data_IF_771846855093
#
_entry.id   IF_771846855093
#
_cell.length_a   1.000
_cell.length_b   1.000
_cell.length_c   1.000
_cell.angle_alpha   90.00
_cell.angle_beta   90.00
_cell.angle_gamma   90.00
#
_symmetry.space_group_name_H-M   'P 1'
#
loop_
_entity.id
_entity.type
_entity.pdbx_description
1 polymer ?
#
# COMPACT_ATOMS: atom_id res chain seq x y z
N UNK A 1 72.67 -25.75 10.79
CA UNK A 1 71.99 -25.94 9.46
C UNK A 1 71.03 -26.71 9.24
N UNK A 2 69.96 -26.44 8.95
CA UNK A 2 68.77 -26.88 8.17
C UNK A 2 67.97 -28.10 8.00
N UNK A 3 66.81 -28.44 8.78
CA UNK A 3 65.58 -27.83 8.86
C UNK A 3 64.30 -28.87 8.16
N UNK A 4 63.39 -28.71 8.95
CA UNK A 4 62.33 -29.58 8.45
C UNK A 4 61.80 -31.07 8.46
N UNK A 5 61.26 -31.50 9.49
CA UNK A 5 59.18 -31.69 9.00
C UNK A 5 58.80 -31.36 10.21
N UNK A 6 58.12 -29.77 10.29
CA UNK A 6 56.86 -29.50 11.35
C UNK A 6 55.48 -30.26 10.62
N UNK A 7 54.99 -30.66 11.64
CA UNK A 7 53.43 -31.07 11.70
C UNK A 7 52.65 -30.45 10.90
N UNK A 8 51.82 -30.65 10.00
CA UNK A 8 51.13 -29.55 9.06
C UNK A 8 49.71 -30.64 9.79
N UNK A 9 49.61 -29.99 11.48
CA UNK A 9 47.83 -30.12 11.91
C UNK A 9 47.38 -28.87 10.60
N UNK A 10 46.77 -29.41 9.94
CA UNK A 10 45.58 -28.58 9.37
C UNK A 10 44.41 -28.26 9.98
N UNK A 11 44.53 -26.58 10.88
CA UNK A 11 43.98 -25.85 11.00
C UNK A 11 43.06 -24.98 9.89
N UNK A 12 42.11 -25.17 9.62
CA UNK A 12 41.33 -25.16 8.62
C UNK A 12 40.57 -23.87 9.44
N UNK A 13 40.73 -22.81 8.90
CA UNK A 13 40.41 -21.52 9.42
C UNK A 13 38.90 -20.95 8.38
N UNK A 14 38.17 -21.50 8.75
CA UNK A 14 36.66 -21.02 7.89
C UNK A 14 36.15 -20.21 8.82
N UNK A 15 36.13 -18.49 7.56
CA UNK A 15 35.60 -17.58 7.95
C UNK A 15 34.11 -17.31 7.88
N UNK A 16 33.51 -17.28 8.92
CA UNK A 16 32.00 -16.89 8.73
C UNK A 16 31.65 -15.69 8.88
N UNK A 17 30.67 -15.31 7.76
CA UNK A 17 30.58 -13.89 8.03
C UNK A 17 28.99 -13.63 8.89
N UNK A 18 29.13 -12.57 9.57
CA UNK A 18 27.95 -12.24 10.16
C UNK A 18 28.16 -10.82 10.35
N UNK A 19 26.66 -9.69 10.29
CA UNK A 19 26.63 -8.04 9.87
C UNK A 19 26.64 -7.61 11.38
N UNK A 20 27.81 -6.75 11.32
CA UNK A 20 27.91 -6.19 12.32
C UNK A 20 27.35 -4.75 12.30
N UNK A 21 26.62 -3.88 13.09
CA UNK A 21 25.62 -2.60 12.99
C UNK A 21 26.60 -1.78 13.80
N UNK A 22 27.88 -1.09 13.61
CA UNK A 22 27.31 -0.27 14.31
C UNK A 22 28.09 1.18 13.38
N UNK A 23 27.47 1.77 12.44
CA UNK A 23 27.95 3.18 12.53
C UNK A 23 26.72 3.56 11.83
N UNK A 24 26.23 4.92 12.50
CA UNK A 24 25.60 5.91 11.64
C UNK A 24 26.39 7.03 11.28
N UNK A 25 26.75 7.27 9.88
CA UNK A 25 26.72 8.77 9.39
C UNK A 25 26.34 8.96 8.11
N UNK A 26 26.15 10.37 7.73
CA UNK A 26 25.38 11.30 6.27
C UNK A 26 26.08 10.99 5.23
N UNK A 27 25.27 11.27 4.20
CA UNK A 27 24.93 11.82 3.09
C UNK A 27 26.62 11.37 1.91
N UNK A 28 25.36 11.84 0.50
CA UNK A 28 25.94 12.29 -0.62
C UNK A 28 26.49 11.38 -1.71
N UNK A 29 25.86 11.22 -2.87
CA UNK A 29 26.33 10.89 -4.20
C UNK A 29 27.82 10.03 -5.12
N UNK A 30 27.14 9.13 -5.87
CA UNK A 30 27.69 8.52 -6.67
C UNK A 30 29.31 8.18 -7.18
N UNK A 31 29.59 7.07 -7.22
CA UNK A 31 30.15 5.94 -7.74
C UNK A 31 30.04 4.95 -7.45
N UNK A 32 29.55 3.89 -8.52
CA UNK A 32 29.58 2.52 -8.95
C UNK A 32 31.06 2.10 -8.86
N UNK A 33 31.50 1.58 -8.03
CA UNK A 33 33.06 0.45 -8.35
C UNK A 33 33.85 0.46 -6.94
N UNK A 34 33.49 0.05 -6.09
CA UNK A 34 34.55 -0.22 -4.67
C UNK A 34 33.57 -1.42 -3.94
N UNK A 35 32.88 -2.33 -3.79
CA UNK A 35 32.44 -3.40 -3.17
C UNK A 35 33.74 -4.23 -2.94
N UNK A 36 34.54 -3.77 -1.73
CA UNK A 36 35.91 -4.53 -1.40
C UNK A 36 36.03 -3.77 0.35
N UNK A 37 35.80 -4.28 1.42
CA UNK A 37 36.45 -3.72 2.76
C UNK A 37 35.83 -3.47 3.46
N UNK A 38 34.42 -3.78 4.68
CA UNK A 38 34.33 -3.08 5.36
C UNK A 38 33.32 -4.50 6.16
N UNK A 39 33.86 -5.84 6.15
CA UNK A 39 33.40 -6.55 7.11
C UNK A 39 33.28 -6.75 8.43
N UNK A 40 32.74 -6.38 9.40
CA UNK A 40 33.35 -6.67 10.82
C UNK A 40 33.30 -8.16 11.12
N UNK A 41 34.22 -9.03 10.74
CA UNK A 41 34.32 -10.26 11.00
C UNK A 41 34.54 -10.74 12.64
N UNK A 42 33.64 -11.54 13.44
CA UNK A 42 33.73 -11.82 14.87
C UNK A 42 35.19 -13.05 14.94
N UNK A 43 36.54 -12.50 14.80
CA UNK A 43 37.14 -13.87 14.79
C UNK A 43 37.71 -14.56 16.08
N UNK A 44 36.49 -15.72 15.71
CA UNK A 44 36.64 -16.75 16.73
C UNK A 44 37.91 -17.65 16.84
N UNK A 45 38.77 -18.00 17.19
CA UNK A 45 39.81 -18.65 17.32
C UNK A 45 38.80 -20.14 17.93
N UNK A 46 37.87 -20.91 17.46
CA UNK A 46 37.11 -21.63 17.91
C UNK A 46 37.44 -23.20 17.01
N UNK A 47 38.33 -24.44 17.99
CA UNK A 47 38.43 -25.50 17.31
C UNK A 47 36.88 -25.92 17.04
N UNK A 48 37.09 -25.72 15.30
CA UNK A 48 35.98 -25.98 14.79
C UNK A 48 35.62 -27.89 14.48
N UNK A 49 36.57 -28.52 14.53
CA UNK A 49 36.75 -30.07 14.55
C UNK A 49 35.91 -30.99 15.41
N UNK A 50 35.22 -30.20 16.25
CA UNK A 50 34.22 -30.82 17.38
C UNK A 50 32.90 -30.47 16.91
N UNK A 51 32.39 -31.86 16.44
CA UNK A 51 31.22 -31.62 16.04
C UNK A 51 30.06 -31.02 17.12
N UNK A 52 30.12 -30.82 18.50
CA UNK A 52 29.57 -30.32 19.33
C UNK A 52 29.51 -28.59 19.44
N UNK A 53 30.77 -28.04 18.89
CA UNK A 53 30.68 -26.91 19.05
C UNK A 53 29.76 -26.49 17.58
N UNK A 54 30.36 -26.76 16.75
CA UNK A 54 29.34 -27.01 15.22
C UNK A 54 27.59 -27.21 15.44
N UNK A 55 27.72 -28.07 15.67
CA UNK A 55 26.33 -28.06 16.30
C UNK A 55 25.33 -27.37 17.16
N UNK A 56 26.61 -26.67 18.24
CA UNK A 56 25.88 -25.27 19.00
C UNK A 56 25.68 -24.14 17.96
N UNK A 57 27.07 -24.02 17.74
CA UNK A 57 26.71 -22.83 16.31
C UNK A 57 25.21 -23.05 15.44
N UNK A 58 25.53 -23.96 15.05
CA UNK A 58 23.96 -24.14 14.32
C UNK A 58 22.91 -23.88 14.36
N UNK A 59 22.73 -24.39 15.98
CA UNK A 59 21.28 -24.16 16.61
C UNK A 59 21.35 -22.84 16.70
N UNK A 60 22.43 -21.83 17.22
CA UNK A 60 22.50 -20.23 17.11
C UNK A 60 22.34 -19.52 15.63
N UNK A 61 22.40 -20.22 14.85
CA UNK A 61 22.48 -19.48 13.49
C UNK A 61 20.88 -19.60 13.15
N UNK A 62 20.05 -20.85 13.52
CA UNK A 62 18.85 -21.45 12.86
C UNK A 62 17.92 -20.89 13.68
N UNK A 63 18.26 -20.72 15.61
CA UNK A 63 17.09 -20.08 15.95
C UNK A 63 17.04 -18.38 15.53
N UNK A 64 18.13 -17.69 15.01
CA UNK A 64 18.25 -15.86 15.52
C UNK A 64 18.37 -15.58 14.07
N UNK A 65 18.77 -16.50 12.62
CA UNK A 65 19.14 -15.79 11.88
C UNK A 65 18.04 -15.45 11.12
N UNK A 66 17.95 -14.59 9.55
CA UNK A 66 17.07 -14.13 9.18
C UNK A 66 16.08 -14.78 7.91
N UNK A 67 17.16 -16.12 7.59
CA UNK A 67 16.47 -16.78 6.61
C UNK A 67 15.07 -17.76 6.83
N UNK A 68 15.01 -18.17 8.51
CA UNK A 68 14.65 -18.91 8.97
C UNK A 68 13.67 -18.29 9.60
N UNK A 69 13.45 -16.93 9.59
CA UNK A 69 12.22 -16.52 11.00
C UNK A 69 11.53 -15.82 9.85
N UNK A 70 11.66 -15.26 8.68
CA UNK A 70 10.89 -15.13 7.18
C UNK A 70 9.38 -15.38 6.93
N UNK A 71 9.60 -17.42 7.42
CA UNK A 71 8.75 -17.86 6.78
C UNK A 71 7.79 -18.87 7.54
N UNK A 72 8.27 -18.78 8.98
CA UNK A 72 7.39 -19.79 10.36
C UNK A 72 6.98 -18.97 11.19
N UNK A 73 6.05 -18.27 12.06
CA UNK A 73 5.33 -18.12 12.72
C UNK A 73 5.76 -16.41 12.75
N UNK A 74 5.13 -15.32 12.79
CA UNK A 74 4.93 -13.71 13.17
C UNK A 74 4.52 -13.70 14.44
N UNK A 75 3.73 -14.70 14.90
CA UNK A 75 3.14 -14.30 16.37
C UNK A 75 3.74 -15.21 17.39
N UNK A 76 5.01 -15.07 17.22
CA UNK A 76 5.84 -15.80 18.54
C UNK A 76 5.54 -14.85 19.77
N UNK A 77 5.49 -14.90 20.90
CA UNK A 77 6.27 -14.34 22.24
C UNK A 77 7.16 -13.80 22.66
N UNK A 78 7.35 -12.93 23.13
CA UNK A 78 8.69 -12.31 24.18
C UNK A 78 9.13 -13.62 24.61
N UNK A 79 8.42 -14.65 25.25
CA UNK A 79 9.07 -15.93 25.88
C UNK A 79 8.79 -16.88 24.80
N UNK A 80 8.52 -17.04 23.75
CA UNK A 80 8.51 -18.13 22.74
C UNK A 80 10.20 -18.05 22.44
N UNK A 81 10.48 -16.62 21.62
CA UNK A 81 11.43 -15.77 21.55
C UNK A 81 12.66 -15.87 22.46
N UNK A 82 12.37 -16.04 23.17
CA UNK A 82 13.84 -15.85 24.13
C UNK A 82 14.22 -17.54 24.83
N UNK A 83 12.84 -18.41 24.55
CA UNK A 83 13.35 -19.82 25.62
C UNK A 83 14.27 -20.56 24.52
N UNK A 84 14.44 -20.32 23.36
CA UNK A 84 15.39 -20.84 22.45
C UNK A 84 16.66 -20.35 23.19
N UNK A 85 17.06 -18.87 23.56
CA UNK A 85 18.22 -18.63 23.94
C UNK A 85 18.47 -19.60 25.10
N UNK A 86 17.46 -19.52 26.22
CA UNK A 86 17.69 -20.49 27.55
C UNK A 86 17.99 -22.01 27.54
N UNK A 87 17.35 -22.53 26.29
CA UNK A 87 17.95 -23.86 25.76
C UNK A 87 19.58 -23.87 25.40
N UNK A 88 19.70 -23.10 24.36
CA UNK A 88 21.28 -23.46 23.81
C UNK A 88 22.21 -23.12 24.76
N UNK A 89 21.48 -21.78 25.77
CA UNK A 89 22.56 -21.25 26.85
C UNK A 89 23.13 -22.39 27.84
N UNK A 90 21.96 -23.37 28.30
CA UNK A 90 22.25 -24.52 28.96
C UNK A 90 22.87 -25.80 28.23
N UNK A 91 22.35 -25.83 27.16
CA UNK A 91 23.16 -26.75 26.15
C UNK A 91 25.12 -26.14 26.27
N UNK A 92 25.30 -25.18 25.84
CA UNK A 92 26.41 -24.88 26.09
C UNK A 92 26.73 -25.21 27.81
N UNK A 93 26.50 -24.27 28.68
CA UNK A 93 27.10 -24.74 30.19
C UNK A 93 26.79 -25.64 30.81
N UNK A 94 26.00 -26.74 30.34
CA UNK A 94 26.03 -28.32 30.76
C UNK A 94 26.65 -29.14 30.05
N UNK A 95 27.40 -28.67 28.48
CA UNK A 95 28.28 -29.75 27.92
C UNK A 95 29.95 -29.61 28.96
N UNK A 96 29.37 -31.03 29.24
CA UNK A 96 31.24 -31.41 30.13
C UNK A 96 31.98 -32.24 28.66
N UNK A 97 31.94 -31.52 27.68
CA UNK A 97 33.16 -31.64 26.56
C UNK A 97 33.71 -30.55 26.18
N UNK A 98 32.85 -29.07 26.59
CA UNK A 98 33.45 -27.80 26.57
C UNK A 98 34.51 -27.52 27.77
N UNK A 99 35.89 -26.93 27.20
CA UNK A 99 36.24 -25.57 28.55
C UNK A 99 35.79 -24.63 28.62
N UNK A 100 36.11 -24.16 29.36
CA UNK A 100 35.63 -22.74 30.38
C UNK A 100 35.81 -21.73 29.04
N UNK A 101 36.55 -21.59 28.01
CA UNK A 101 37.02 -20.74 27.55
C UNK A 101 36.04 -20.79 26.34
N UNK A 102 36.06 -21.75 25.66
CA UNK A 102 34.73 -22.57 24.60
C UNK A 102 33.42 -22.27 25.00
N UNK A 103 33.16 -22.42 26.15
CA UNK A 103 31.95 -21.86 26.90
C UNK A 103 31.71 -20.59 26.76
N UNK A 104 32.47 -19.46 27.42
CA UNK A 104 32.80 -17.92 27.30
C UNK A 104 32.63 -17.88 25.98
N UNK A 105 33.24 -17.91 24.86
CA UNK A 105 33.32 -18.05 23.12
C UNK A 105 32.05 -18.22 22.42
N UNK A 106 31.18 -19.29 22.77
CA UNK A 106 30.23 -20.02 22.74
C UNK A 106 28.99 -18.86 23.21
N UNK A 107 28.97 -18.68 24.08
CA UNK A 107 28.23 -18.01 25.05
C UNK A 107 27.87 -16.48 24.56
N UNK A 108 29.33 -16.12 24.14
CA UNK A 108 29.20 -14.59 23.35
C UNK A 108 28.66 -14.71 21.86
N UNK A 109 28.79 -15.70 21.16
CA UNK A 109 27.98 -16.09 19.82
C UNK A 109 26.83 -15.67 19.79
N UNK A 110 26.15 -16.66 20.83
CA UNK A 110 24.80 -16.67 21.22
C UNK A 110 24.20 -14.91 21.95
N UNK A 111 24.87 -14.42 22.76
CA UNK A 111 24.40 -13.28 22.88
C UNK A 111 24.49 -12.15 21.73
N UNK A 112 25.74 -11.84 21.30
CA UNK A 112 25.25 -11.04 19.92
C UNK A 112 24.60 -11.44 18.88
N UNK A 113 24.07 -12.49 18.53
CA UNK A 113 23.24 -13.50 17.81
C UNK A 113 21.64 -12.95 18.16
N UNK A 114 21.50 -12.82 19.43
CA UNK A 114 20.36 -12.82 20.01
C UNK A 114 20.12 -11.40 20.07
N UNK A 115 20.89 -10.32 20.66
CA UNK A 115 21.16 -8.89 20.86
C UNK A 115 20.56 -8.50 19.25
N UNK A 116 21.07 -9.15 18.41
CA UNK A 116 20.76 -8.80 16.67
C UNK A 116 19.38 -9.19 16.50
N UNK A 117 18.91 -9.83 16.68
CA UNK A 117 17.68 -10.62 16.56
C UNK A 117 16.97 -10.17 17.48
N UNK A 118 16.76 -9.08 18.72
CA UNK A 118 15.79 -8.92 18.97
C UNK A 118 15.72 -7.06 18.56
N UNK A 119 16.82 -6.53 18.14
CA UNK A 119 16.29 -5.31 17.35
C UNK A 119 15.33 -5.20 16.30
N UNK A 120 15.34 -5.96 15.54
CA UNK A 120 14.85 -6.67 14.73
C UNK A 120 13.44 -7.01 15.16
N UNK A 121 13.08 -7.91 15.79
CA UNK A 121 11.49 -8.36 16.41
C UNK A 121 11.16 -6.96 17.41
N UNK A 122 12.09 -6.41 17.63
CA UNK A 122 11.48 -4.91 19.04
C UNK A 122 11.10 -3.81 17.50
N UNK A 123 11.74 -4.01 16.47
CA UNK A 123 11.08 -3.02 15.24
C UNK A 123 9.95 -3.40 14.40
N UNK A 124 9.54 -4.93 14.41
CA UNK A 124 8.44 -5.53 14.08
C UNK A 124 7.36 -5.05 14.90
N UNK A 125 7.43 -5.86 15.80
CA UNK A 125 5.87 -5.26 17.20
C UNK A 125 5.52 -4.07 17.06
N UNK A 126 6.89 -3.13 17.29
CA UNK A 126 6.52 -1.33 17.67
C UNK A 126 5.67 -1.63 16.68
N UNK A 127 6.27 -1.66 15.19
CA UNK A 127 5.82 -1.23 13.78
C UNK A 127 3.93 -1.83 13.54
N UNK A 128 4.35 -3.14 13.94
CA UNK A 128 2.44 -3.45 13.92
C UNK A 128 1.76 -2.43 14.76
N UNK A 129 2.05 -2.17 16.06
CA UNK A 129 1.51 -1.55 17.40
C UNK A 129 0.98 -0.05 16.65
N UNK A 130 2.36 0.51 16.38
CA UNK A 130 2.24 1.69 15.97
C UNK A 130 1.28 2.11 14.93
N UNK A 131 1.61 1.19 13.83
CA UNK A 131 0.58 1.20 12.51
C UNK A 131 -0.66 1.21 12.88
N UNK A 132 -1.11 0.60 14.20
CA UNK A 132 -2.64 0.20 14.35
C UNK A 132 -3.25 1.62 15.13
N UNK A 133 -2.37 2.16 15.84
CA UNK A 133 -2.60 3.32 16.77
C UNK A 133 -2.61 4.80 15.63
N UNK A 134 -1.65 4.66 14.86
CA UNK A 134 -1.35 5.76 14.09
C UNK A 134 -1.78 5.76 12.55
N UNK A 135 -2.17 5.07 12.02
CA UNK A 135 -2.68 5.04 10.84
C UNK A 135 -3.24 6.30 10.55
N UNK A 136 -4.41 6.27 11.01
CA UNK A 136 -5.02 7.87 10.64
C UNK A 136 -4.30 9.21 10.64
N UNK A 137 -2.96 9.06 11.74
CA UNK A 137 -2.42 10.18 11.58
C UNK A 137 -1.48 10.59 10.55
N UNK A 138 -0.84 9.00 10.17
CA UNK A 138 0.05 9.13 9.24
C UNK A 138 -0.72 9.12 7.55
N UNK A 139 -1.68 8.85 7.21
CA UNK A 139 -2.43 8.94 6.19
C UNK A 139 -3.39 10.59 6.04
N UNK A 140 -2.95 11.09 7.26
CA UNK A 140 -4.06 12.31 7.27
C UNK A 140 -2.78 13.33 7.00
N UNK A 141 -1.05 13.03 7.31
CA UNK A 141 -0.18 13.78 7.25
C UNK A 141 0.64 13.49 5.52
N UNK A 142 -0.11 12.29 5.50
CA UNK A 142 0.54 11.97 3.37
C UNK A 142 -0.68 13.10 2.87
N UNK A 143 -2.20 12.49 2.83
CA UNK A 143 -2.57 13.36 2.20
C UNK A 143 -2.66 15.08 2.28
N UNK A 144 -2.61 15.73 3.33
CA UNK A 144 -2.24 17.21 3.51
C UNK A 144 -0.87 17.71 2.86
N UNK A 145 0.53 16.35 2.91
CA UNK A 145 1.26 16.94 1.94
C UNK A 145 0.84 17.07 0.18
N UNK A 146 0.11 15.97 -0.32
CA UNK A 146 -0.53 16.50 -1.59
C UNK A 146 -1.56 17.28 -1.77
N UNK A 147 -1.77 18.31 -1.06
CA UNK A 147 -2.93 18.84 -0.91
C UNK A 147 -4.32 18.72 -0.97
N UNK A 148 -4.71 17.39 -0.74
CA UNK A 148 -5.83 16.74 -0.56
C UNK A 148 -6.17 16.42 0.79
N UNK A 149 -6.75 17.75 1.47
CA UNK A 149 -7.20 17.59 2.95
C UNK A 149 -8.87 16.97 2.83
N UNK A 150 -8.79 15.62 3.14
CA UNK A 150 -9.73 15.14 3.09
C UNK A 150 -10.42 15.27 4.55
N UNK A 151 -10.09 15.99 5.74
CA UNK A 151 -10.56 16.16 6.49
C UNK A 151 -10.68 15.00 7.71
N UNK A 152 -9.73 14.27 7.28
CA UNK A 152 -9.42 13.22 8.34
C UNK A 152 -8.67 14.17 10.00
N UNK A 153 -9.30 13.37 11.18
CA UNK A 153 -9.09 14.00 12.05
C UNK A 153 -8.17 13.15 13.22
N UNK A 154 -7.36 12.00 12.33
CA UNK A 154 -6.76 11.17 12.71
C UNK A 154 -5.37 12.31 13.54
N UNK A 155 -5.44 11.91 14.83
CA UNK A 155 -4.14 12.08 16.13
C UNK A 155 -3.12 10.65 15.59
N UNK A 156 -1.54 10.95 16.58
CA UNK A 156 -0.39 10.03 16.72
C UNK A 156 -1.01 9.61 17.89
N UNK A 157 -1.48 8.64 18.34
CA UNK A 157 -1.50 8.17 19.61
C UNK A 157 -0.58 7.04 20.34
N UNK A 158 0.13 7.21 19.51
CA UNK A 158 1.42 6.04 20.44
C UNK A 158 2.74 6.71 19.30
N UNK A 159 3.66 6.76 20.51
CA UNK A 159 5.16 7.20 20.46
C UNK A 159 6.18 5.74 20.01
N UNK A 160 6.67 5.67 18.66
CA UNK A 160 7.18 4.03 18.49
C UNK A 160 8.37 4.45 19.14
N UNK A 161 8.99 5.23 19.52
CA UNK A 161 10.21 5.17 19.90
C UNK A 161 10.50 4.50 20.91
N UNK A 162 9.00 5.16 22.06
CA UNK A 162 8.77 4.91 23.20
C UNK A 162 8.05 3.61 24.06
N UNK A 163 7.78 3.31 22.51
CA UNK A 163 7.36 1.39 22.70
C UNK A 163 8.49 0.92 22.08
N UNK A 164 9.12 0.99 21.38
CA UNK A 164 10.43 0.17 20.95
C UNK A 164 11.41 -0.30 22.09
N UNK A 165 11.83 0.91 23.51
CA UNK A 165 12.19 0.81 24.27
C UNK A 165 11.74 -0.02 25.43
N UNK A 166 10.38 0.29 25.41
CA UNK A 166 9.72 -0.86 26.45
C UNK A 166 9.73 -2.37 26.37
N UNK A 167 9.05 -2.66 25.00
CA UNK A 167 9.64 -4.03 24.23
C UNK A 167 10.96 -4.49 24.29
N UNK A 168 11.75 -3.71 24.19
CA UNK A 168 13.50 -4.05 24.06
C UNK A 168 13.74 -4.66 25.62
N UNK A 169 13.66 -3.73 26.53
CA UNK A 169 13.66 -4.56 28.02
C UNK A 169 13.11 -5.69 28.85
N UNK A 170 11.83 -5.61 27.56
CA UNK A 170 11.40 -7.09 28.42
C UNK A 170 11.99 -8.07 27.61
N UNK A 171 12.61 -7.99 26.10
CA UNK A 171 13.93 -8.85 25.79
C UNK A 171 14.81 -9.26 26.62
N UNK A 172 15.41 -8.01 27.12
CA UNK A 172 16.81 -7.58 27.58
C UNK A 172 16.51 -8.35 29.16
N UNK A 173 15.46 -7.96 29.89
CA UNK A 173 15.26 -9.07 31.18
C UNK A 173 15.19 -10.44 30.70
N UNK A 174 14.54 -10.61 30.09
CA UNK A 174 14.03 -12.14 29.64
C UNK A 174 15.27 -13.12 29.39
N UNK A 175 16.20 -11.97 28.88
CA UNK A 175 17.70 -12.91 28.43
C UNK A 175 18.45 -13.25 29.56
N UNK A 176 18.55 -12.09 30.11
CA UNK A 176 18.98 -12.15 31.60
C UNK A 176 18.45 -13.18 32.63
N UNK A 177 17.19 -13.36 32.53
CA UNK A 177 16.52 -14.20 33.33
C UNK A 177 17.17 -15.78 33.48
N UNK A 178 16.74 -16.15 31.96
CA UNK A 178 17.79 -17.26 31.47
C UNK A 178 19.72 -17.48 32.22
N UNK A 179 20.41 -16.28 32.11
CA UNK A 179 21.62 -16.29 32.27
C UNK A 179 21.81 -16.31 34.09
N UNK A 180 20.82 -16.04 34.51
CA UNK A 180 20.39 -16.46 35.78
C UNK A 180 19.79 -17.56 36.74
N UNK A 181 18.80 -18.13 35.35
CA UNK A 181 17.94 -19.35 35.87
C UNK A 181 18.42 -20.38 34.56
N UNK A 182 19.34 -21.03 34.49
CA UNK A 182 19.98 -21.83 33.39
C UNK A 182 18.64 -22.96 33.10
N UNK A 183 18.01 -23.94 34.12
CA UNK A 183 16.70 -24.47 34.33
C UNK A 183 15.56 -23.81 34.37
N UNK A 184 15.48 -22.31 34.25
CA UNK A 184 14.31 -21.80 34.70
C UNK A 184 13.71 -22.72 32.95
N UNK A 185 12.18 -22.42 33.23
CA UNK A 185 10.96 -22.99 32.30
C UNK A 185 10.48 -21.83 31.71
N UNK A 186 9.53 -22.33 30.34
CA UNK A 186 8.89 -20.89 29.51
C UNK A 186 7.66 -20.33 30.68
N UNK A 187 6.91 -21.20 31.83
CA UNK A 187 6.13 -20.56 32.89
C UNK A 187 6.57 -19.71 33.75
N UNK A 188 7.87 -20.19 34.56
CA UNK A 188 8.58 -19.70 35.35
C UNK A 188 9.08 -17.88 35.01
N UNK A 189 9.38 -18.16 33.42
CA UNK A 189 9.95 -16.97 32.64
C UNK A 189 8.72 -16.03 32.39
N UNK A 190 7.33 -16.35 31.80
CA UNK A 190 6.17 -15.65 32.08
C UNK A 190 5.66 -15.29 33.22
N UNK A 191 5.47 -15.94 34.27
CA UNK A 191 5.27 -15.30 35.73
C UNK A 191 6.43 -13.99 35.85
N UNK A 192 7.76 -14.38 35.76
CA UNK A 192 8.95 -13.38 36.01
C UNK A 192 8.68 -11.81 35.41
N UNK A 193 8.21 -12.55 34.29
CA UNK A 193 8.02 -10.77 33.04
C UNK A 193 6.83 -10.51 33.74
N UNK A 194 5.43 -11.03 33.77
CA UNK A 194 3.84 -10.74 34.30
C UNK A 194 4.86 -9.76 35.91
N UNK A 195 5.39 -10.53 36.82
CA UNK A 195 5.88 -9.92 38.10
C UNK A 195 6.55 -8.47 37.95
N UNK A 196 7.76 -8.50 36.71
CA UNK A 196 8.91 -7.56 36.71
C UNK A 196 8.10 -6.12 36.41
N UNK A 197 7.23 -6.65 35.16
CA UNK A 197 6.63 -5.28 34.48
C UNK A 197 5.14 -5.64 34.64
N UNK A 198 4.49 -5.42 35.87
CA UNK A 198 3.01 -5.14 36.48
C UNK A 198 2.02 -4.47 36.40
N UNK A 199 2.40 -3.22 35.44
CA UNK A 199 1.70 -2.14 35.74
C UNK A 199 2.11 -1.98 34.29
N UNK A 200 0.32 -1.00 33.51
CA UNK A 200 0.67 0.00 32.98
C UNK A 200 0.71 1.60 32.66
N UNK A 201 1.63 2.09 32.57
CA UNK A 201 1.51 3.32 32.85
C UNK A 201 1.41 4.23 31.49
N UNK A 202 1.25 3.83 30.16
CA UNK A 202 1.13 4.13 28.92
C UNK A 202 0.89 3.48 27.66
N UNK A 203 0.53 3.71 26.82
CA UNK A 203 0.86 2.64 25.57
C UNK A 203 2.10 2.33 25.43
N UNK A 204 2.66 3.11 25.72
CA UNK A 204 4.76 3.02 25.28
C UNK A 204 4.90 2.33 26.25
N UNK A 205 4.42 2.25 27.74
CA UNK A 205 5.00 1.90 28.52
C UNK A 205 4.02 0.75 29.70
N UNK A 206 3.83 -0.38 28.78
CA UNK A 206 2.87 -1.44 28.94
C UNK A 206 3.31 -2.43 29.71
N UNK A 207 2.32 -3.18 31.20
CA UNK A 207 2.67 -4.48 31.70
C UNK A 207 2.37 -5.31 30.34
N UNK A 208 3.34 -6.57 31.12
CA UNK A 208 3.91 -7.56 30.08
C UNK A 208 2.21 -8.33 29.58
N UNK A 209 1.16 -8.61 30.91
CA UNK A 209 -0.14 -8.55 30.43
C UNK A 209 -0.60 -7.98 29.18
N UNK A 210 -0.59 -6.74 29.41
CA UNK A 210 -1.14 -5.53 28.49
C UNK A 210 -0.35 -5.89 27.10
N UNK A 211 0.75 -5.65 27.08
CA UNK A 211 1.55 -6.15 25.61
C UNK A 211 1.18 -7.45 24.96
N UNK A 212 0.90 -8.96 25.80
CA UNK A 212 0.80 -10.31 25.45
C UNK A 212 -0.77 -9.82 24.66
N UNK A 213 -1.66 -9.28 25.63
CA UNK A 213 -3.40 -9.33 25.21
C UNK A 213 -3.13 -8.09 23.94
N UNK A 214 -2.31 -7.03 23.78
CA UNK A 214 -2.53 -6.44 22.48
C UNK A 214 -1.89 -7.06 21.72
N UNK A 215 -0.56 -7.89 21.47
CA UNK A 215 -0.33 -8.78 20.20
C UNK A 215 -1.23 -9.49 19.76
N UNK A 216 -1.89 -10.19 20.52
CA UNK A 216 -3.10 -11.20 20.30
C UNK A 216 -4.37 -10.41 19.76
N UNK A 217 -4.57 -9.06 20.18
CA UNK A 217 -6.03 -8.64 19.64
C UNK A 217 -5.45 -7.82 18.58
N UNK A 218 -4.30 -7.20 17.80
CA UNK A 218 -3.21 -6.86 16.74
C UNK A 218 -3.76 -8.25 15.69
N UNK A 219 -3.03 -9.96 16.02
CA UNK A 219 -3.67 -10.56 14.99
C UNK A 219 -4.27 -11.17 14.64
N UNK A 220 -5.89 -10.36 14.91
CA UNK A 220 -7.22 -10.33 14.95
C UNK A 220 -7.66 -9.54 13.86
N UNK A 221 -6.96 -8.27 14.63
CA UNK A 221 -6.83 -7.23 13.19
C UNK A 221 -5.99 -7.47 12.09
N UNK A 222 -5.02 -7.90 12.02
CA UNK A 222 -3.84 -7.80 10.65
C UNK A 222 -4.30 -8.27 9.54
N UNK A 223 -5.52 -9.33 10.06
CA UNK A 223 -6.56 -9.74 8.48
C UNK A 223 -7.23 -8.37 8.06
N UNK A 224 -6.96 -7.05 8.71
CA UNK A 224 -7.52 -5.82 7.99
C UNK A 224 -7.23 -5.82 6.45
N UNK A 225 -5.61 -5.51 6.28
CA UNK A 225 -5.13 -5.21 4.91
C UNK A 225 -5.63 -5.48 3.96
N UNK A 226 -6.35 -7.48 4.06
CA UNK A 226 -6.28 -7.75 2.97
C UNK A 226 -8.12 -8.31 2.75
N UNK A 227 -9.00 -7.52 3.47
CA UNK A 227 -10.09 -7.35 3.66
C UNK A 227 -10.83 -6.41 2.88
N UNK A 228 -11.47 -6.11 1.88
CA UNK A 228 -12.55 -5.19 0.38
C UNK A 228 -13.07 -4.70 1.23
N UNK A 229 -13.66 -5.05 2.54
CA UNK A 229 -15.05 -4.34 3.13
C UNK A 229 -14.83 -3.49 4.47
N UNK A 230 -15.18 -2.12 4.76
CA UNK A 230 -15.55 -1.46 5.70
C UNK A 230 -16.80 -2.73 6.99
N UNK A 231 -17.21 -3.35 6.47
CA UNK A 231 -18.33 -4.19 7.45
C UNK A 231 -17.39 -5.52 8.46
N UNK A 232 -16.63 -5.89 7.46
CA UNK A 232 -15.95 -6.91 7.78
C UNK A 232 -15.04 -6.45 8.97
N UNK A 233 -14.41 -5.26 8.74
CA UNK A 233 -13.00 -4.58 9.13
C UNK A 233 -13.66 -3.94 10.65
N UNK A 234 -14.81 -3.19 10.84
CA UNK A 234 -15.36 -3.13 12.10
C UNK A 234 -15.63 -4.34 12.91
N UNK A 235 -16.46 -5.43 12.55
CA UNK A 235 -16.33 -6.72 13.47
C UNK A 235 -15.33 -7.19 13.54
N UNK A 236 -14.05 -7.32 13.20
CA UNK A 236 -12.51 -7.43 13.70
C UNK A 236 -12.09 -6.67 14.94
N UNK A 237 -12.15 -5.63 14.62
CA UNK A 237 -11.90 -4.34 15.59
C UNK A 237 -12.63 -4.56 16.92
N UNK A 238 -13.68 -4.51 16.34
CA UNK A 238 -14.77 -5.13 17.97
C UNK A 238 -14.67 -6.89 18.65
N UNK A 239 -13.97 -7.72 17.51
CA UNK A 239 -13.70 -9.13 18.08
C UNK A 239 -12.22 -8.68 19.09
N UNK A 240 -11.46 -7.86 18.83
CA UNK A 240 -10.62 -7.62 18.99
C UNK A 240 -10.51 -6.75 20.60
N UNK A 241 -11.19 -5.92 20.50
CA UNK A 241 -11.35 -5.15 21.45
C UNK A 241 -12.41 -6.15 22.74
N UNK A 242 -13.18 -6.74 22.36
CA UNK A 242 -13.67 -7.80 23.66
C UNK A 242 -12.43 -9.01 24.19
N UNK A 243 -11.67 -9.48 23.09
CA UNK A 243 -10.44 -9.93 23.59
C UNK A 243 -9.62 -9.27 24.50
N UNK A 244 -9.26 -8.11 24.34
CA UNK A 244 -8.70 -7.04 25.32
C UNK A 244 -9.15 -6.87 26.53
N UNK A 245 -10.58 -6.86 26.85
CA UNK A 245 -11.39 -6.16 27.77
C UNK A 245 -11.73 -7.62 28.94
N UNK A 246 -11.64 -8.73 28.24
CA UNK A 246 -11.68 -10.02 28.84
C UNK A 246 -10.39 -10.52 29.28
N UNK A 247 -9.38 -9.59 28.57
CA UNK A 247 -8.07 -9.98 29.19
C UNK A 247 -7.66 -9.20 30.54
N UNK A 248 -8.56 -8.39 30.71
CA UNK A 248 -8.02 -8.17 32.45
C UNK A 248 -6.79 -6.74 31.99
N UNK A 249 -7.03 -6.26 30.64
CA UNK A 249 -5.73 -5.30 30.32
C UNK A 249 -6.07 -3.70 31.11
N UNK A 250 -4.91 -3.04 31.47
CA UNK A 250 -5.58 -1.93 32.10
C UNK A 250 -6.33 -1.13 30.68
N UNK A 251 -7.16 -0.45 31.96
CA UNK A 251 -8.06 0.74 30.79
C UNK A 251 -7.52 2.01 30.24
N UNK A 252 -6.20 2.27 30.68
CA UNK A 252 -5.23 2.95 29.28
C UNK A 252 -4.91 2.30 28.41
N UNK A 253 -4.97 1.11 28.00
CA UNK A 253 -4.87 0.07 26.68
C UNK A 253 -5.83 -0.19 26.25
N UNK A 254 -7.27 0.12 26.88
CA UNK A 254 -8.65 -0.34 26.34
C UNK A 254 -8.86 1.30 25.77
N UNK A 255 -8.89 2.18 26.26
CA UNK A 255 -9.20 3.49 26.23
C UNK A 255 -8.61 4.01 24.59
N UNK A 256 -7.15 3.72 24.68
CA UNK A 256 -6.33 3.76 23.51
C UNK A 256 -6.29 3.13 22.28
N UNK A 257 -7.18 1.75 22.74
CA UNK A 257 -7.07 1.06 21.79
C UNK A 257 -8.53 1.32 20.93
N UNK A 258 -10.13 1.77 21.91
CA UNK A 258 -11.10 2.22 21.96
C UNK A 258 -11.33 3.91 20.30
N UNK A 259 -9.92 4.74 21.01
CA UNK A 259 -9.60 5.84 20.22
C UNK A 259 -9.04 5.10 18.36
N UNK A 260 -7.85 4.73 19.01
CA UNK A 260 -7.63 4.46 17.66
C UNK A 260 -8.82 3.26 16.79
N UNK A 261 -9.94 2.43 16.82
CA UNK A 261 -10.74 1.82 16.35
C UNK A 261 -11.20 3.23 15.67
N UNK A 262 -11.76 3.82 16.73
CA UNK A 262 -12.72 5.31 15.89
C UNK A 262 -12.26 6.47 14.95
N UNK A 263 -10.74 6.52 15.26
CA UNK A 263 -10.16 6.96 14.08
C UNK A 263 -10.02 6.15 12.91
N UNK A 264 -9.29 5.13 12.74
CA UNK A 264 -8.96 3.87 11.92
C UNK A 264 -10.77 4.35 10.98
N UNK A 265 -11.64 4.32 11.60
CA UNK A 265 -13.35 3.93 11.12
C UNK A 265 -13.09 5.04 10.39
N UNK A 266 -13.35 6.14 10.79
CA UNK A 266 -13.80 7.66 10.06
C UNK A 266 -12.41 8.26 9.09
N UNK A 267 -11.07 7.14 9.68
CA UNK A 267 -10.22 7.31 8.39
C UNK A 267 -10.45 6.43 6.89
N UNK A 268 -10.41 5.16 7.28
CA UNK A 268 -11.36 4.29 6.01
C UNK A 268 -12.17 4.79 5.28
N UNK A 269 -13.39 5.40 6.36
CA UNK A 269 -14.37 6.05 5.83
C UNK A 269 -13.86 7.39 4.84
N UNK A 270 -13.30 8.34 5.04
CA UNK A 270 -13.22 9.74 4.45
C UNK A 270 -12.15 8.95 3.29
N UNK A 271 -11.58 7.84 2.89
CA UNK A 271 -10.45 7.70 1.81
C UNK A 271 -11.89 6.78 1.24
N UNK A 272 -12.51 6.08 1.49
CA UNK A 272 -13.46 5.36 0.35
C UNK A 272 -14.41 6.15 -0.40
N UNK A 273 -14.87 7.20 0.81
CA UNK A 273 -15.80 8.24 -0.21
C UNK A 273 -15.05 9.10 -0.70
N UNK A 274 -13.50 9.70 -0.71
CA UNK A 274 -12.75 9.89 -1.54
C UNK A 274 -12.70 9.73 -3.00
N UNK A 275 -12.15 8.42 -2.97
CA UNK A 275 -12.01 7.03 -4.33
C UNK A 275 -13.64 7.15 -4.79
N UNK A 276 -14.67 6.83 -4.21
CA UNK A 276 -15.54 7.07 -4.71
C UNK A 276 -16.10 8.81 -5.78
N UNK A 277 -16.24 9.66 -4.95
CA UNK A 277 -16.48 11.05 -5.46
C UNK A 277 -14.92 11.11 -6.34
N UNK A 278 -14.34 10.97 -6.56
CA UNK A 278 -12.63 10.85 -7.56
C UNK A 278 -13.75 10.03 -8.69
N UNK A 279 -13.74 8.51 -8.40
CA UNK A 279 -14.18 7.92 -9.73
C UNK A 279 -15.43 8.67 -10.46
N UNK A 280 -16.39 8.91 -9.79
CA UNK A 280 -17.82 9.71 -10.37
C UNK A 280 -17.97 10.50 -11.83
N UNK A 281 -16.32 12.05 -11.03
CA UNK A 281 -16.16 12.57 -11.64
C UNK A 281 -15.16 11.84 -13.10
N UNK A 282 -14.26 11.13 -12.83
CA UNK A 282 -13.35 11.33 -13.54
C UNK A 282 -14.59 10.13 -14.78
N UNK A 283 -15.58 9.20 -14.89
CA UNK A 283 -15.97 8.63 -15.32
C UNK A 283 -17.06 9.24 -16.22
N UNK A 284 -17.58 10.52 -15.62
CA UNK A 284 -18.44 11.76 -15.81
C UNK A 284 -17.70 12.31 -17.00
N UNK A 285 -16.46 12.43 -17.39
CA UNK A 285 -15.87 13.32 -17.29
C UNK A 285 -15.10 12.67 -19.12
N UNK A 286 -15.18 11.65 -18.53
CA UNK A 286 -14.88 10.63 -20.09
C UNK A 286 -16.27 10.13 -20.46
N UNK A 287 -17.20 10.03 -20.39
CA UNK A 287 -18.51 10.27 -20.69
C UNK A 287 -18.64 11.13 -21.71
N UNK A 288 -18.54 12.38 -21.37
CA UNK A 288 -18.74 14.02 -22.13
C UNK A 288 -17.54 13.92 -23.03
N UNK A 289 -15.98 13.52 -22.77
CA UNK A 289 -15.13 13.57 -24.07
C UNK A 289 -15.39 12.34 -25.05
N UNK A 290 -16.16 11.35 -24.59
CA UNK A 290 -16.60 10.60 -25.96
C UNK A 290 -18.14 10.60 -26.51
N UNK A 291 -18.93 11.37 -26.10
CA UNK A 291 -20.07 11.99 -26.57
C UNK A 291 -19.08 13.21 -27.16
N UNK A 292 -18.71 14.33 -26.56
CA UNK A 292 -18.30 15.01 -27.72
C UNK A 292 -17.90 14.98 -29.12
N UNK A 293 -16.73 14.10 -28.76
CA UNK A 293 -15.84 13.61 -30.37
C UNK A 293 -16.83 12.91 -31.48
N UNK A 294 -18.04 11.77 -30.34
CA UNK A 294 -18.95 11.83 -31.45
C UNK A 294 -20.12 12.46 -31.88
N UNK A 295 -20.03 13.73 -31.82
CA UNK A 295 -20.65 14.68 -32.10
C UNK A 295 -19.80 15.11 -33.38
N UNK A 296 -18.74 15.57 -32.60
CA UNK A 296 -18.05 16.09 -33.98
C UNK A 296 -17.60 15.42 -35.16
N UNK A 297 -17.60 14.06 -34.92
CA UNK A 297 -17.01 13.26 -36.13
C UNK A 297 -18.79 13.19 -36.77
N UNK A 298 -19.94 13.17 -36.09
CA UNK A 298 -21.48 13.43 -36.95
C UNK A 298 -21.38 14.62 -37.74
N UNK A 299 -20.93 15.82 -37.14
CA UNK A 299 -21.06 16.69 -37.67
C UNK A 299 -20.09 16.68 -38.97
N UNK A 300 -18.77 16.17 -39.00
CA UNK A 300 -18.36 16.19 -40.10
C UNK A 300 -18.65 15.20 -41.25
N UNK A 301 -19.26 14.23 -40.86
CA UNK A 301 -19.96 13.32 -41.93
C UNK A 301 -21.43 13.63 -42.33
N UNK A 302 -22.25 14.93 -41.94
CA UNK A 302 -23.24 15.59 -42.18
C UNK A 302 -22.73 16.89 -43.27
N UNK A 303 -21.25 17.10 -42.78
CA UNK A 303 -21.03 18.26 -43.70
C UNK A 303 -20.32 17.86 -45.46
N UNK A 304 -20.18 16.04 -45.39
CA UNK A 304 -19.71 15.81 -46.16
C UNK A 304 -20.69 15.01 -47.22
N UNK A 305 -21.99 14.96 -46.19
CA UNK A 305 -23.14 14.48 -47.05
C UNK A 305 -23.62 15.95 -47.79
N UNK A 306 -23.72 16.81 -47.08
CA UNK A 306 -24.64 17.99 -47.76
C UNK A 306 -23.14 18.54 -48.68
N UNK A 307 -22.30 18.49 -48.84
CA UNK A 307 -21.24 18.63 -50.03
C UNK A 307 -21.39 17.87 -51.20
N UNK A 308 -21.86 16.53 -50.77
CA UNK A 308 -21.73 15.39 -51.75
C UNK A 308 -23.40 15.71 -52.34
N UNK A 309 -24.25 16.17 -51.82
CA UNK A 309 -25.80 16.39 -52.05
C UNK A 309 -25.49 17.60 -52.91
N UNK A 310 -24.89 18.87 -53.08
CA UNK A 310 -24.77 19.87 -53.78
C UNK A 310 -24.24 19.16 -55.12
N UNK A 311 -23.08 18.78 -54.81
CA UNK A 311 -22.36 18.23 -55.88
C UNK A 311 -23.52 17.32 -56.77
N UNK A 312 -23.89 16.06 -56.42
CA UNK A 312 -24.93 15.29 -57.14
C UNK A 312 -26.01 15.91 -57.83
N UNK A 313 -26.67 17.08 -57.21
CA UNK A 313 -27.56 18.15 -57.70
C UNK A 313 -26.59 18.85 -58.68
N UNK A 314 -25.86 19.52 -58.88
CA UNK A 314 -25.15 20.22 -59.81
C UNK A 314 -25.29 19.53 -61.01
N UNK A 315 -24.43 18.02 -60.86
CA UNK A 315 -24.75 17.61 -62.16
C UNK A 315 -26.04 17.11 -62.71
N UNK A 316 -27.11 16.57 -62.33
CA UNK A 316 -28.24 16.16 -61.96
C UNK A 316 -29.00 17.53 -62.99
N UNK A 317 -28.78 18.86 -62.22
CA UNK A 317 -28.99 19.83 -62.90
C UNK A 317 -28.81 20.09 -64.59
N UNK A 318 -27.30 19.91 -64.74
CA UNK A 318 -26.50 19.95 -65.81
C UNK A 318 -26.92 18.89 -66.92
N UNK A 319 -27.30 18.04 -66.41
CA UNK A 319 -28.03 16.65 -67.07
C UNK A 319 -29.19 17.17 -67.68
N UNK A 320 -29.97 17.74 -66.99
CA UNK A 320 -31.78 18.09 -67.45
C UNK A 320 -31.73 19.24 -68.53
N UNK A 321 -30.70 20.64 -67.80
CA UNK A 321 -31.16 21.28 -68.83
C UNK A 321 -29.81 21.18 -70.52
N UNK A 322 -29.26 20.18 -69.87
CA UNK A 322 -28.87 19.71 -71.74
C UNK A 322 -30.07 18.62 -72.37
N UNK A 323 -30.52 18.21 -71.73
CA UNK A 323 -31.81 17.03 -72.27
C UNK A 323 -32.93 18.00 -72.79
N UNK A 324 -33.28 19.48 -71.77
CA UNK A 324 -34.26 20.54 -72.35
C UNK A 324 -33.67 21.06 -73.33
N UNK A 325 -32.20 21.27 -73.90
CA UNK A 325 -31.75 21.77 -74.74
C UNK A 325 -32.00 21.06 -76.24
N UNK A 326 -31.81 19.88 -75.92
CA UNK A 326 -32.03 18.83 -77.15
C UNK A 326 -33.83 19.12 -77.48
N UNK A 327 -34.34 18.87 -76.45
CA UNK A 327 -35.97 19.13 -76.73
C UNK A 327 -36.20 19.87 -77.55
N UNK A 328 -35.63 20.78 -76.93
CA UNK A 328 -36.13 22.16 -77.23
C UNK A 328 -35.71 22.26 -78.91
N UNK A 329 -34.66 22.02 -79.63
CA UNK A 329 -33.82 22.03 -80.80
C UNK A 329 -34.89 20.95 -81.65
N UNK A 330 -35.35 20.06 -80.99
CA UNK A 330 -36.27 18.84 -81.54
C UNK A 330 -37.62 19.74 -82.05
N UNK A 331 -38.49 20.01 -80.86
CA UNK A 331 -39.47 21.21 -80.75
C UNK A 331 -39.70 22.00 -81.90
N UNK A 332 -38.07 22.82 -82.22
CA UNK A 332 -38.25 23.85 -82.99
C UNK A 332 -38.23 23.20 -84.56
N UNK A 333 -38.29 22.14 -84.38
CA UNK A 333 -38.31 21.17 -85.88
C UNK A 333 -39.55 20.47 -86.49
N UNK A 334 -40.59 20.50 -84.87
CA UNK A 334 -41.49 19.99 -85.12
C UNK A 334 -43.05 20.60 -85.09
N UNK A 335 -43.25 21.76 -85.03
CA UNK A 335 -44.16 22.49 -84.70
C UNK A 335 -45.14 22.14 -83.48
N UNK A 336 -45.26 21.37 -82.47
CA UNK A 336 -46.14 21.63 -81.65
C UNK A 336 -45.73 21.74 -80.10
N UNK A 337 -46.73 22.84 -79.87
CA UNK A 337 -47.09 23.24 -77.96
C UNK A 337 -47.31 21.66 -77.26
N UNK A 338 -46.71 21.38 -76.61
CA UNK A 338 -47.08 20.74 -75.14
C UNK A 338 -46.36 21.19 -74.00
N UNK A 339 -47.87 21.71 -73.66
CA UNK A 339 -47.93 22.10 -72.29
C UNK A 339 -46.66 21.66 -71.31
N UNK A 340 -45.48 21.52 -70.37
CA UNK A 340 -44.81 20.61 -69.89
C UNK A 340 -45.14 21.30 -68.37
N UNK A 341 -45.47 20.72 -67.30
CA UNK A 341 -44.92 20.84 -65.80
C UNK A 341 -43.42 20.77 -66.01
N UNK A 342 -43.03 21.63 -65.13
CA UNK A 342 -41.20 22.82 -65.18
C UNK A 342 -40.63 21.22 -64.32
N UNK A 343 -40.28 19.82 -64.46
CA UNK A 343 -39.22 19.28 -63.71
C UNK A 343 -38.50 19.74 -63.42
N UNK A 344 -37.76 20.98 -63.78
CA UNK A 344 -36.52 21.60 -62.76
C UNK A 344 -37.11 22.41 -61.95
N UNK A 345 -38.48 22.88 -61.42
CA UNK A 345 -38.87 23.62 -60.48
C UNK A 345 -39.21 22.55 -59.39
N UNK A 346 -39.60 21.67 -59.81
CA UNK A 346 -40.22 20.13 -59.06
C UNK A 346 -38.36 19.46 -58.34
N UNK A 347 -37.57 19.23 -58.87
CA UNK A 347 -36.00 18.91 -58.54
C UNK A 347 -35.78 19.96 -57.33
N UNK A 348 -35.89 21.07 -57.93
CA UNK A 348 -35.40 22.25 -56.98
C UNK A 348 -35.89 22.40 -55.99
N UNK A 349 -37.33 22.13 -55.59
CA UNK A 349 -38.33 22.29 -54.63
C UNK A 349 -37.88 20.66 -53.69
N UNK A 350 -37.36 20.08 -54.38
CA UNK A 350 -36.84 18.85 -53.66
C UNK A 350 -35.58 18.69 -52.91
N UNK A 351 -34.41 19.11 -53.72
CA UNK A 351 -33.04 19.33 -52.91
C UNK A 351 -33.10 20.73 -51.86
N UNK A 352 -33.44 21.51 -51.83
CA UNK A 352 -33.82 22.45 -51.37
C UNK A 352 -34.67 22.50 -49.77
N UNK A 353 -35.47 21.49 -50.28
CA UNK A 353 -36.40 20.73 -48.59
C UNK A 353 -35.40 19.94 -48.13
N UNK A 354 -34.30 18.79 -48.62
CA UNK A 354 -33.24 18.31 -48.36
C UNK A 354 -32.01 19.24 -47.92
N UNK A 355 -31.85 20.39 -48.32
CA UNK A 355 -30.95 21.33 -47.86
C UNK A 355 -31.20 21.73 -46.54
N UNK A 356 -32.54 21.88 -46.36
CA UNK A 356 -33.25 22.27 -44.92
C UNK A 356 -33.27 21.50 -43.94
N UNK A 357 -33.39 20.37 -44.26
CA UNK A 357 -33.32 19.17 -43.23
C UNK A 357 -31.73 19.10 -42.74
N UNK A 358 -31.26 19.02 -43.73
CA UNK A 358 -29.48 18.70 -43.50
C UNK A 358 -28.88 20.47 -42.37
N UNK A 359 -29.79 21.11 -42.35
CA UNK A 359 -29.30 22.34 -41.87
C UNK A 359 -29.92 22.21 -40.52
N UNK A 360 -30.89 21.64 -40.46
CA UNK A 360 -31.56 21.43 -39.16
C UNK A 360 -30.43 20.60 -37.94
N UNK A 361 -30.43 19.37 -38.76
CA UNK A 361 -29.63 18.23 -38.21
C UNK A 361 -28.46 19.03 -38.01
N UNK A 362 -27.57 19.99 -38.73
CA UNK A 362 -26.23 20.68 -38.67
C UNK A 362 -26.30 21.17 -37.11
N UNK A 363 -27.59 22.46 -37.21
CA UNK A 363 -27.64 23.21 -36.23
C UNK A 363 -28.09 22.47 -34.69
N UNK A 364 -28.95 21.01 -34.36
CA UNK A 364 -28.59 20.40 -33.90
C UNK A 364 -27.48 19.68 -32.88
N UNK A 365 -26.75 19.01 -34.01
CA UNK A 365 -25.20 18.60 -33.53
C UNK A 365 -24.84 19.53 -32.97
N UNK A 366 -24.45 21.25 -33.88
CA UNK A 366 -23.90 22.08 -33.08
C UNK A 366 -24.49 22.21 -31.72
N UNK A 367 -25.23 22.71 -31.46
CA UNK A 367 -26.00 22.97 -29.99
C UNK A 367 -25.36 22.01 -28.94
N UNK A 368 -25.30 21.03 -29.18
CA UNK A 368 -24.95 19.05 -28.84
C UNK A 368 -23.70 19.88 -28.82
N UNK A 369 -23.05 19.67 -29.33
CA UNK A 369 -21.77 19.56 -29.30
C UNK A 369 -20.64 21.13 -27.84
N UNK A 370 -21.64 22.12 -28.29
CA UNK A 370 -21.66 23.39 -27.21
C UNK A 370 -22.29 22.83 -25.85
N UNK A 371 -23.74 21.98 -25.91
CA UNK A 371 -24.16 21.58 -24.62
C UNK A 371 -23.04 20.82 -23.67
N UNK A 372 -22.37 19.63 -24.94
CA UNK A 372 -21.36 19.23 -23.98
C UNK A 372 -20.27 19.87 -23.75
N UNK A 373 -20.03 20.61 -24.49
CA UNK A 373 -18.78 21.29 -23.98
C UNK A 373 -18.91 22.32 -22.50
N UNK A 374 -20.07 22.96 -22.78
CA UNK A 374 -20.14 23.58 -21.29
C UNK A 374 -20.67 23.01 -20.13
N UNK A 375 -21.14 21.47 -20.20
CA UNK A 375 -21.28 20.63 -19.20
C UNK A 375 -19.90 19.97 -18.84
N UNK A 376 -18.48 19.76 -19.82
CA UNK A 376 -17.21 18.99 -19.84
C UNK A 376 -16.69 20.26 -18.75
N UNK A 377 -16.96 21.42 -19.22
CA UNK A 377 -15.79 22.91 -18.25
C UNK A 377 -16.35 22.86 -16.76
N UNK A 378 -17.99 22.60 -16.71
CA UNK A 378 -18.62 22.83 -15.46
C UNK A 378 -17.94 21.26 -14.24
N UNK A 379 -18.25 20.65 -15.04
CA UNK A 379 -17.75 19.07 -14.05
C UNK A 379 -16.19 19.02 -13.83
N UNK A 380 -15.36 19.79 -14.79
CA UNK A 380 -13.98 19.73 -14.81
C UNK A 380 -13.78 21.17 -13.78
N UNK A 381 -14.20 22.20 -13.78
CA UNK A 381 -14.28 22.88 -12.55
C UNK A 381 -14.78 22.38 -11.23
N UNK A 382 -15.59 21.45 -11.13
CA UNK A 382 -16.03 20.99 -9.68
C UNK A 382 -15.17 19.94 -9.30
N UNK A 383 -14.78 19.32 -10.07
CA UNK A 383 -13.75 18.45 -10.06
C UNK A 383 -12.67 18.79 -9.16
N UNK A 384 -12.11 20.16 -9.91
CA UNK A 384 -11.13 21.05 -9.37
C UNK A 384 -11.15 21.72 -8.16
N UNK A 385 -12.05 22.03 -7.98
CA UNK A 385 -12.77 22.39 -6.82
C UNK A 385 -12.91 21.15 -5.45
N UNK A 386 -12.88 19.94 -5.79
CA UNK A 386 -12.95 18.98 -5.39
C UNK A 386 -11.49 18.35 -4.47
N UNK A 387 -10.52 18.37 -5.92
CA UNK A 387 -9.20 17.79 -5.15
C UNK A 387 -8.53 19.08 -4.78
N UNK A 388 -9.26 20.51 -4.51
CA UNK A 388 -8.72 21.55 -3.48
C UNK A 388 -9.02 21.25 -2.25
N UNK A 389 -10.41 20.78 -2.00
CA UNK A 389 -10.85 20.87 -0.82
C UNK A 389 -11.90 19.39 -0.39
N UNK A 390 -11.13 18.85 -0.74
CA UNK A 390 -11.73 17.71 -0.94
C UNK A 390 -12.83 16.81 0.78
N UNK A 391 -12.37 17.32 1.84
CA UNK A 391 -13.20 17.48 3.11
C UNK A 391 -14.94 18.37 3.18
N UNK A 392 -15.04 18.69 2.38
CA UNK A 392 -16.73 19.52 2.19
C UNK A 392 -17.24 18.49 1.53
N UNK A 393 -17.27 18.10 0.47
CA UNK A 393 -17.95 16.87 -0.27
C UNK A 393 -17.84 16.01 0.46
N UNK A 394 -16.76 15.11 0.88
CA UNK A 394 -17.03 13.86 1.79
C UNK A 394 -17.86 14.60 2.91
N UNK A 395 -17.45 15.24 3.52
CA UNK A 395 -18.33 15.33 4.61
C UNK A 395 -20.60 15.28 4.49
N UNK A 396 -19.97 16.21 3.00
CA UNK A 396 -21.49 16.09 2.78
C UNK A 396 -22.31 14.80 2.45
N UNK A 397 -21.65 14.11 1.77
CA UNK A 397 -21.61 12.40 1.48
C UNK A 397 -21.98 11.33 2.17
N UNK A 398 -20.94 11.90 3.57
CA UNK A 398 -21.09 10.87 4.44
C UNK A 398 -22.48 11.43 5.43
N UNK A 399 -22.98 12.93 5.45
CA UNK A 399 -24.44 13.50 6.02
C UNK A 399 -25.40 12.86 5.34
N UNK A 400 -25.13 12.01 4.08
CA UNK A 400 -26.40 11.96 3.14
C UNK A 400 -26.20 10.10 3.50
N UNK A 401 -25.82 9.82 4.45
CA UNK A 401 -26.45 8.40 4.36
C UNK A 401 -26.70 8.12 6.09
N UNK A 402 -26.82 9.04 6.81
CA UNK A 402 -27.44 9.09 7.91
C UNK A 402 -29.29 9.05 7.61
#
# INVERSE_FOLDING_TARGET
>A
MNLNNIDSINTEISKYSMYNNETKAKINETHIAEISNNDDYLELSIDYSNDEVSNVLNSIRDSFEDSYYMHNDNNKSIVDCTSEYGKILKSINSNSKFDDDTKIKLTKALDDSFDSFIEKKVKEFSNNISDFFNKPGYMKEAYDRQGNNMGIKGEKIVNEIGLEKNIKSMFLVAKNFYKNNLNGTKEELDTFLQNRFSETKSVEELSYNDFKSLNKALDIVNDYDQSTSVFKSSKLMNSALENLEKGGVSSKLVNAFKKAINQNNDCSSRIKTFGKIQYEYEKQLEKLMAEGSNNEVMLKELNKKRKKMVEDYNKEMEKFQHQMYKLDMLKLSMSEDVESDNPLENLTKIHNKQLERLDKQQIEIENRINDTRKMFKEVSENYTKFLKEPASFIDSELKNKI
#
